data_IF_503747037036
#
_entry.id   IF_503747037036
#
_cell.length_a   1.000
_cell.length_b   1.000
_cell.length_c   1.000
_cell.angle_alpha   90.00
_cell.angle_beta   90.00
_cell.angle_gamma   90.00
#
_symmetry.space_group_name_H-M   'P 1'
#
loop_
_entity.id
_entity.type
_entity.pdbx_description
1 polymer ?
#
# COMPACT_ATOMS: atom_id res chain seq x y z
N UNK A 1 -12.99 13.23 -18.90
CA UNK A 1 -13.26 11.95 -18.19
C UNK A 1 -12.67 12.07 -16.62
N UNK A 2 -13.58 11.32 -15.96
CA UNK A 2 -13.22 11.25 -14.26
C UNK A 2 -11.33 10.67 -14.37
N UNK A 3 -10.96 11.11 -13.59
CA UNK A 3 -9.79 9.89 -13.19
C UNK A 3 -9.98 9.00 -12.64
N UNK A 4 -8.71 7.79 -12.83
CA UNK A 4 -9.17 6.41 -11.84
C UNK A 4 -8.47 6.96 -10.83
N UNK A 5 -9.05 6.31 -9.79
CA UNK A 5 -9.00 6.25 -8.55
C UNK A 5 -8.21 5.31 -7.77
N UNK A 6 -6.52 5.14 -7.33
CA UNK A 6 -6.20 4.20 -6.92
C UNK A 6 -5.99 4.48 -5.43
N UNK A 7 -5.55 3.24 -4.34
CA UNK A 7 -5.14 2.57 -3.60
C UNK A 7 -4.57 1.91 -3.63
N UNK A 8 -3.07 1.65 -3.16
CA UNK A 8 -2.18 0.89 -3.31
C UNK A 8 -2.19 0.60 -2.44
N UNK A 9 -1.45 -1.11 -2.21
CA UNK A 9 -1.26 -2.06 -1.25
C UNK A 9 0.02 -2.98 -1.60
N UNK A 10 0.89 -2.23 -0.70
CA UNK A 10 2.50 -2.78 -0.63
C UNK A 10 2.86 -4.26 -0.36
N UNK A 11 1.72 -5.32 -0.57
CA UNK A 11 1.69 -6.42 -0.10
C UNK A 11 1.29 -7.19 -1.56
N UNK A 12 1.32 -8.56 -2.02
CA UNK A 12 0.80 -9.20 -3.45
C UNK A 12 0.82 -10.84 -2.48
N UNK A 13 0.81 -11.14 -1.44
CA UNK A 13 1.09 -12.44 -1.20
C UNK A 13 -0.48 -12.89 -1.30
N UNK A 14 -0.79 -14.29 -1.36
CA UNK A 14 -1.78 -14.90 -1.25
C UNK A 14 -3.19 -14.65 -0.09
N UNK A 15 -2.44 -14.13 0.84
CA UNK A 15 -3.30 -13.63 2.09
C UNK A 15 -3.43 -12.20 2.04
N UNK A 16 -2.75 -11.59 1.65
CA UNK A 16 -2.78 -9.90 1.33
C UNK A 16 -4.03 -9.96 0.30
N UNK A 17 -3.90 -10.88 -1.00
CA UNK A 17 -4.74 -11.12 -1.87
C UNK A 17 -6.22 -11.00 -1.57
N UNK A 18 -6.80 -12.37 -0.56
CA UNK A 18 -7.60 -12.48 -0.26
C UNK A 18 -7.98 -11.64 0.77
N UNK A 19 -7.50 -10.87 1.71
CA UNK A 19 -7.85 -10.09 2.34
C UNK A 19 -8.17 -8.72 1.53
N UNK A 20 -7.87 -7.91 0.80
CA UNK A 20 -7.84 -6.99 -0.37
C UNK A 20 -9.26 -7.08 -1.17
N UNK A 21 -9.46 -8.31 -1.20
CA UNK A 21 -10.65 -9.15 -2.61
C UNK A 21 -11.74 -8.91 -1.13
N UNK A 22 -11.64 -9.25 -0.05
CA UNK A 22 -12.87 -9.55 0.84
C UNK A 22 -12.65 -7.98 0.91
N UNK A 23 -11.78 -7.29 1.51
CA UNK A 23 -12.47 -5.66 1.97
C UNK A 23 -13.01 -5.13 0.95
N UNK A 24 -12.79 -5.07 -0.70
CA UNK A 24 -12.87 -4.71 -1.48
C UNK A 24 -14.87 -5.47 -1.64
N UNK A 25 -14.92 -6.32 -1.68
CA UNK A 25 -15.93 -6.70 -1.92
C UNK A 25 -17.08 -6.69 -0.83
N UNK A 26 -16.39 -6.15 0.49
CA UNK A 26 -17.36 -5.70 1.35
C UNK A 26 -17.51 -4.03 1.04
N UNK A 27 -17.07 -3.45 0.55
CA UNK A 27 -16.89 -2.10 0.45
C UNK A 27 -17.27 -1.67 -0.76
N UNK A 28 -17.91 -2.52 -1.53
CA UNK A 28 -18.11 -2.44 -2.99
C UNK A 28 -16.97 -1.91 -4.15
N UNK A 29 -15.95 -1.87 -3.64
CA UNK A 29 -14.25 -1.81 -4.17
C UNK A 29 -14.04 -2.46 -5.50
N UNK A 30 -13.56 -2.27 -6.48
CA UNK A 30 -13.15 -2.74 -7.40
C UNK A 30 -11.56 -3.57 -7.71
N UNK A 31 -10.97 -4.75 -6.85
CA UNK A 31 -9.84 -5.21 -6.82
C UNK A 31 -8.88 -5.26 -7.94
N UNK A 32 -8.18 -5.13 -8.37
CA UNK A 32 -7.32 -5.72 -9.16
C UNK A 32 -6.72 -6.77 -8.93
N UNK A 33 -7.45 -8.16 -8.90
CA UNK A 33 -6.65 -9.13 -8.16
C UNK A 33 -5.32 -10.17 -9.01
N UNK A 34 -5.31 -9.50 -10.49
CA UNK A 34 -4.56 -9.80 -11.49
C UNK A 34 -2.67 -9.42 -10.89
N UNK A 35 -3.08 -8.11 -10.21
CA UNK A 35 -2.00 -7.38 -9.45
C UNK A 35 -1.69 -8.22 -8.36
N UNK A 36 -2.09 -9.05 -7.80
CA UNK A 36 -1.53 -10.08 -6.72
C UNK A 36 -0.31 -10.75 -7.00
N UNK A 37 0.72 -10.61 -6.37
CA UNK A 37 1.75 -11.65 -6.44
C UNK A 37 2.66 -11.18 -5.69
N UNK A 38 3.85 -12.04 -5.00
CA UNK A 38 5.12 -11.43 -4.68
C UNK A 38 6.07 -12.38 -5.68
N UNK A 39 7.09 -11.22 -6.39
CA UNK A 39 7.03 -9.81 -6.68
C UNK A 39 5.63 -10.24 -7.33
N UNK A 40 5.19 -8.47 -7.82
CA UNK A 40 3.85 -8.42 -9.05
C UNK A 40 4.71 -8.84 -9.98
N UNK A 41 3.39 -9.48 -10.38
CA UNK A 41 3.27 -10.37 -11.73
C UNK A 41 3.13 -9.25 -13.11
N UNK A 42 2.54 -8.28 -13.14
CA UNK A 42 1.98 -7.25 -13.95
C UNK A 42 2.87 -5.84 -13.97
N UNK A 43 3.67 -5.39 -15.16
CA UNK A 43 4.11 -4.20 -15.40
C UNK A 43 3.25 -2.94 -15.26
N UNK A 44 3.73 -2.09 -14.94
CA UNK A 44 2.55 -0.65 -14.50
C UNK A 44 1.97 -0.73 -15.91
N UNK A 45 2.28 -0.70 -17.22
CA UNK A 45 1.51 -0.26 -18.85
C UNK A 45 0.28 -1.26 -18.37
N UNK A 46 0.46 -2.71 -17.97
CA UNK A 46 -0.54 -4.08 -18.28
C UNK A 46 -1.59 -3.62 -17.02
N UNK A 47 -0.96 -2.77 -15.88
CA UNK A 47 -2.09 -2.19 -14.57
C UNK A 47 -3.05 -1.05 -14.97
N UNK A 48 -1.96 -0.18 -15.45
CA UNK A 48 -2.83 1.11 -16.42
C UNK A 48 -3.76 0.41 -17.35
N UNK A 49 -3.56 -0.48 -18.52
CA UNK A 49 -4.87 -0.75 -19.31
C UNK A 49 -5.97 -1.63 -18.71
N UNK A 50 -5.49 -2.54 -17.80
CA UNK A 50 -6.54 -2.82 -17.02
C UNK A 50 -8.05 -1.83 -16.61
N UNK A 51 -7.15 -0.91 -15.72
CA UNK A 51 -7.78 0.34 -14.73
C UNK A 51 -8.74 0.97 -15.98
N UNK A 52 -7.85 1.51 -16.67
CA UNK A 52 -8.63 2.54 -17.86
C UNK A 52 -9.57 1.71 -18.87
N UNK A 53 -9.69 0.04 -19.27
CA UNK A 53 -11.10 -0.74 -19.58
C UNK A 53 -11.92 -0.83 -18.30
N UNK A 54 -11.72 -0.75 -17.08
CA UNK A 54 -12.58 -1.09 -16.21
C UNK A 54 -13.50 0.03 -16.24
N UNK A 55 -15.23 -0.51 -15.92
CA UNK A 55 -16.03 0.68 -15.96
C UNK A 55 -15.95 1.26 -14.60
N UNK A 56 -15.50 0.68 -13.83
CA UNK A 56 -15.57 1.61 -12.24
C UNK A 56 -14.39 2.54 -12.12
N UNK A 57 -14.33 3.67 -11.14
CA UNK A 57 -13.58 4.79 -11.63
C UNK A 57 -12.71 4.32 -9.77
N UNK A 58 -12.98 3.81 -9.07
CA UNK A 58 -11.94 3.32 -7.90
C UNK A 58 -11.27 1.89 -7.82
N UNK A 59 -10.19 1.82 -7.34
CA UNK A 59 -9.48 0.22 -7.48
C UNK A 59 -8.34 0.20 -6.22
N UNK A 60 -8.70 -0.80 -5.99
CA UNK A 60 -7.23 -1.43 -5.34
C UNK A 60 -6.45 -2.37 -5.97
N UNK A 61 -5.28 -1.86 -6.04
CA UNK A 61 -4.13 -2.33 -6.86
C UNK A 61 -2.98 -2.56 -5.68
N UNK A 62 -2.39 -4.15 -5.65
CA UNK A 62 -1.67 -4.60 -5.12
C UNK A 62 -0.03 -4.53 -5.57
N UNK A 63 1.07 -3.95 -5.17
CA UNK A 63 2.16 -3.99 -5.67
C UNK A 63 3.33 -4.60 -4.18
N UNK A 64 3.85 -5.17 -4.94
CA UNK A 64 4.92 -6.04 -3.91
C UNK A 64 6.19 -6.33 -4.85
N UNK A 65 7.71 -5.90 -3.71
CA UNK A 65 8.79 -5.93 -4.76
C UNK A 65 9.45 -7.22 -3.98
N UNK A 66 9.13 -8.13 -2.99
CA UNK A 66 9.47 -9.14 -2.70
C UNK A 66 10.84 -9.01 -1.64
N UNK A 67 10.75 -7.66 -0.72
CA UNK A 67 11.40 -7.45 0.09
C UNK A 67 12.99 -6.76 -0.95
N UNK A 68 12.81 -6.30 -1.93
CA UNK A 68 13.72 -5.33 -2.17
C UNK A 68 14.54 -4.00 -1.63
N UNK A 69 15.50 -4.06 -1.29
CA UNK A 69 16.10 -3.53 -0.41
C UNK A 69 16.06 -1.89 -0.50
N UNK A 70 16.24 -1.58 -2.06
CA UNK A 70 16.20 -0.32 -2.86
C UNK A 70 14.68 0.20 -3.50
N UNK A 71 14.19 1.24 -4.43
CA UNK A 71 13.34 1.39 -4.94
C UNK A 71 12.52 -0.22 -5.56
N UNK A 72 11.71 -0.34 -5.14
CA UNK A 72 11.57 -1.82 -6.03
C UNK A 72 10.62 -1.59 -7.36
N UNK A 73 9.93 -2.31 -7.59
CA UNK A 73 8.65 -2.89 -9.04
C UNK A 73 7.82 -1.96 -8.39
N UNK A 74 7.60 -1.71 -7.02
CA UNK A 74 6.66 -1.72 -6.73
C UNK A 74 6.18 -0.03 -6.58
N UNK A 75 7.42 0.40 -5.75
CA UNK A 75 7.01 2.03 -6.03
C UNK A 75 7.51 2.79 -7.75
N UNK A 76 8.00 1.62 -8.24
CA UNK A 76 7.94 2.18 -9.32
C UNK A 76 6.94 2.41 -10.48
N UNK A 77 5.66 1.07 -9.84
CA UNK A 77 4.58 1.28 -10.62
C UNK A 77 3.65 2.48 -9.40
N UNK A 78 4.21 2.77 -8.14
CA UNK A 78 3.10 4.09 -7.24
C UNK A 78 3.76 4.87 -8.29
N UNK A 79 5.08 5.33 -8.74
CA UNK A 79 5.16 6.55 -9.43
C UNK A 79 4.66 6.64 -10.59
N UNK A 80 4.84 5.96 -11.55
CA UNK A 80 4.28 5.53 -13.06
C UNK A 80 2.32 6.21 -12.78
N UNK A 81 1.71 5.66 -11.95
CA UNK A 81 0.43 6.52 -11.18
C UNK A 81 0.47 7.32 -11.03
N UNK A 82 1.32 8.59 -10.29
CA UNK A 82 1.38 9.52 -9.67
C UNK A 82 1.67 10.83 -10.60
N UNK A 83 2.26 10.08 -11.93
CA UNK A 83 2.81 10.79 -12.92
C UNK A 83 1.65 11.11 -14.72
N UNK A 84 0.96 9.98 -14.12
CA UNK A 84 -0.13 9.96 -15.35
C UNK A 84 -1.51 10.34 -15.27
N UNK A 85 -1.38 11.53 -15.65
CA UNK A 85 -3.02 12.63 -15.54
C UNK A 85 -4.13 11.95 -15.72
N UNK A 86 -4.12 10.66 -16.08
CA UNK A 86 -5.90 10.01 -16.09
C UNK A 86 -6.10 9.25 -14.96
N UNK A 87 -4.73 9.29 -13.79
CA UNK A 87 -4.87 8.67 -12.41
C UNK A 87 -4.84 9.29 -11.59
N UNK A 88 -5.51 8.85 -10.06
CA UNK A 88 -5.28 9.55 -9.04
C UNK A 88 -4.94 8.78 -7.77
N UNK A 89 -4.20 8.76 -7.19
CA UNK A 89 -3.15 7.61 -6.02
C UNK A 89 -3.89 8.47 -4.68
N UNK A 90 -5.17 7.65 -3.88
CA UNK A 90 -5.32 8.48 -3.14
C UNK A 90 -4.89 7.99 -1.63
N UNK A 91 -4.63 6.95 -1.40
CA UNK A 91 -3.22 6.85 -0.53
C UNK A 91 -3.00 5.31 -0.70
N UNK A 92 -1.85 5.00 0.11
CA UNK A 92 -1.16 3.72 0.19
C UNK A 92 -1.38 2.86 1.90
N UNK A 93 -1.85 1.70 1.57
CA UNK A 93 -1.61 0.94 2.67
C UNK A 93 -0.11 0.11 2.40
N UNK A 94 0.48 0.72 3.57
CA UNK A 94 1.46 0.00 3.80
C UNK A 94 1.90 -1.03 4.49
N UNK A 95 2.59 -2.27 4.00
CA UNK A 95 3.24 -3.86 4.97
C UNK A 95 4.40 -3.43 4.87
N UNK A 96 4.68 -2.84 6.03
CA UNK A 96 6.40 -2.14 6.56
C UNK A 96 7.15 -3.60 7.21
N UNK A 97 8.40 -3.33 6.43
CA UNK A 97 9.03 -5.07 6.91
C UNK A 97 9.89 -4.62 8.46
N UNK A 98 10.56 -5.77 9.69
CA UNK A 98 10.80 -4.86 10.47
C UNK A 98 12.56 -4.59 10.24
N UNK A 99 12.68 -3.39 9.55
CA UNK A 99 14.22 -2.52 9.21
C UNK A 99 14.33 -1.67 10.36
N UNK A 100 15.62 -2.08 11.07
CA UNK A 100 16.69 -1.62 12.14
C UNK A 100 17.38 -0.13 10.87
N UNK A 101 17.85 0.87 11.37
CA UNK A 101 18.34 2.04 11.06
C UNK A 101 17.83 2.37 9.49
N UNK A 102 16.30 3.07 10.21
CA UNK A 102 15.67 3.74 8.99
C UNK A 102 14.72 4.94 10.18
N UNK A 103 14.67 6.25 9.32
CA UNK A 103 14.04 7.54 9.67
C UNK A 103 13.04 7.44 10.32
N UNK A 104 12.16 6.65 9.72
CA UNK A 104 10.78 6.10 10.54
C UNK A 104 9.76 7.27 9.74
N UNK A 105 8.48 7.15 9.71
CA UNK A 105 7.43 8.02 9.37
C UNK A 105 6.52 8.47 10.50
N UNK A 106 6.53 9.88 10.57
CA UNK A 106 5.45 10.68 11.94
C UNK A 106 3.63 9.68 11.83
N UNK A 107 3.28 9.28 12.85
CA UNK A 107 2.16 8.71 12.35
C UNK A 107 0.69 9.41 13.27
N UNK A 108 0.02 10.40 12.34
CA UNK A 108 -0.93 10.73 13.36
C UNK A 108 -1.83 9.68 14.28
N UNK A 109 -1.76 8.58 13.95
CA UNK A 109 -2.77 7.56 14.48
C UNK A 109 -2.22 6.59 14.23
N UNK A 110 -2.37 5.08 15.02
CA UNK A 110 -2.35 3.56 14.86
C UNK A 110 -3.75 3.12 15.17
N UNK A 111 -3.91 1.95 14.71
CA UNK A 111 -5.09 1.08 15.21
C UNK A 111 -4.53 -0.28 15.88
N UNK A 112 -4.67 -0.52 17.22
CA UNK A 112 -3.75 -1.71 18.02
C UNK A 112 -4.77 -2.90 17.63
N UNK A 113 -3.80 -4.07 18.10
CA UNK A 113 -4.55 -5.40 17.46
C UNK A 113 -5.99 -5.44 18.24
N UNK A 114 -6.57 -4.67 19.17
CA UNK A 114 -8.06 -4.93 19.66
C UNK A 114 -8.46 -4.36 18.59
N UNK A 115 -8.32 -3.32 17.65
CA UNK A 115 -8.68 -2.32 16.63
C UNK A 115 -9.59 -1.19 17.62
N UNK A 116 -8.30 -0.46 18.43
CA UNK A 116 -8.87 0.59 19.14
C UNK A 116 -7.78 1.71 18.48
N UNK A 117 -8.21 2.70 18.49
CA UNK A 117 -7.74 3.90 17.83
C UNK A 117 -6.31 4.25 19.33
N UNK A 118 -4.95 4.63 18.68
CA UNK A 118 -4.04 5.02 19.23
C UNK A 118 -3.14 6.01 18.72
N UNK A 119 -3.23 7.07 19.66
CA UNK A 119 -2.29 8.53 19.47
C UNK A 119 -0.61 8.33 19.44
N UNK A 120 -0.13 7.15 18.60
CA UNK A 120 1.00 7.33 18.36
C UNK A 120 1.21 5.55 17.54
N UNK A 121 2.90 5.28 17.70
CA UNK A 121 2.90 4.40 16.71
C UNK A 121 2.55 3.23 17.40
N UNK A 122 2.10 2.11 17.02
CA UNK A 122 2.78 0.60 17.24
C UNK A 122 3.33 -0.32 17.13
N UNK A 123 3.70 -1.38 17.40
CA UNK A 123 4.75 -2.45 17.40
C UNK A 123 3.87 -3.33 15.86
N UNK A 124 4.58 -4.13 15.61
CA UNK A 124 4.61 -5.04 15.04
C UNK A 124 3.45 -6.41 15.12
N UNK A 125 3.18 -6.51 16.68
CA UNK A 125 2.13 -7.06 17.53
C UNK A 125 0.61 -6.34 17.42
N UNK A 126 1.11 -4.94 17.38
CA UNK A 126 -0.09 -4.09 17.56
C UNK A 126 -0.09 -3.55 18.73
N UNK A 127 0.77 -3.69 19.41
CA UNK A 127 1.15 -2.94 21.04
C UNK A 127 1.37 -1.72 20.88
N UNK A 128 0.99 -0.51 21.33
CA UNK A 128 1.39 0.86 21.59
C UNK A 128 3.11 0.51 22.03
N UNK A 129 3.95 1.43 21.21
CA UNK A 129 4.95 1.90 21.34
C UNK A 129 5.39 2.81 22.92
N UNK A 130 6.51 2.42 23.53
CA UNK A 130 6.90 3.70 24.73
C UNK A 130 6.56 4.94 24.69
N UNK A 131 6.27 5.89 25.71
CA UNK A 131 6.05 7.31 25.25
C UNK A 131 7.12 7.81 24.73
N UNK A 132 7.51 9.29 23.77
CA UNK A 132 8.23 9.85 23.52
C UNK A 132 8.60 9.28 21.71
N UNK A 133 7.92 7.82 21.53
CA UNK A 133 8.37 7.49 19.62
C UNK A 133 6.79 8.24 18.84
N UNK A 134 7.01 8.84 18.12
CA UNK A 134 6.42 9.42 17.34
C UNK A 134 6.20 8.82 15.86
N UNK A 135 7.21 7.83 15.48
CA UNK A 135 7.18 7.24 14.59
C UNK A 135 7.44 5.72 14.44
N UNK A 136 6.82 5.25 13.22
CA UNK A 136 6.62 3.69 12.94
C UNK A 136 8.17 3.62 11.99
N UNK A 137 8.78 2.16 12.44
CA UNK A 137 10.09 1.97 11.17
C UNK A 137 9.87 1.21 10.54
N UNK A 138 10.32 1.19 9.17
CA UNK A 138 9.83 0.38 8.37
C UNK A 138 10.26 0.57 6.79
N UNK A 139 11.65 -0.07 5.78
CA UNK A 139 11.59 0.16 4.75
C UNK A 139 11.01 0.77 4.03
N UNK A 140 9.26 0.33 3.72
CA UNK A 140 8.55 0.27 2.71
C UNK A 140 8.05 1.62 3.16
N UNK A 141 7.50 2.09 4.69
CA UNK A 141 7.42 3.34 4.94
C UNK A 141 8.02 4.85 4.46
N UNK A 142 9.53 4.54 4.72
CA UNK A 142 10.53 5.63 4.44
C UNK A 142 10.62 5.62 2.81
N UNK A 143 10.80 4.42 2.19
CA UNK A 143 10.61 5.20 0.76
C UNK A 143 8.95 5.43 0.63
N UNK A 144 7.89 5.50 0.74
CA UNK A 144 7.21 6.11 0.53
C UNK A 144 7.15 7.15 0.90
N UNK A 145 7.67 7.79 2.07
CA UNK A 145 7.97 9.26 2.37
C UNK A 145 8.68 9.91 1.86
N UNK A 146 9.68 9.33 1.03
CA UNK A 146 10.44 10.17 -0.26
C UNK A 146 9.66 10.47 -1.30
N UNK A 147 8.29 9.65 -1.47
CA UNK A 147 8.10 9.95 -2.96
C UNK A 147 6.86 10.74 -3.54
#
# INVERSE_FOLDING_TARGET
MNKKKIITITDGDKVARKTIEKAGAKLGLRTISSSAGNPTPLSAEELKQKIIEAPQDLFLVMVDDAGERKKGSGESILETFKQDERFSVLGVVAVASNTDQVEGVPVNFSITREGKIHQGPVDKEGNPEPEGRSKIKGDTVDILNGL
#
